data_IF_193882177561
#
_entry.id   IF_193882177561
#
_cell.length_a   1.000
_cell.length_b   1.000
_cell.length_c   1.000
_cell.angle_alpha   90.00
_cell.angle_beta   90.00
_cell.angle_gamma   90.00
#
_symmetry.space_group_name_H-M   'P 1'
#
loop_
_entity.id
_entity.type
_entity.pdbx_description
1 polymer ?
#
# COMPACT_ATOMS: atom_id res chain seq x y z
N UNK A 1 5.17 -22.03 0.85
CA UNK A 1 5.70 -21.22 -0.16
C UNK A 1 6.64 -19.90 0.04
N UNK A 2 7.85 -20.60 -0.09
CA UNK A 2 8.99 -19.42 0.42
C UNK A 2 9.06 -18.20 -0.88
N UNK A 3 8.93 -16.87 -0.69
CA UNK A 3 8.86 -16.13 -1.69
C UNK A 3 9.52 -16.02 -2.47
N UNK A 4 9.70 -16.64 -3.81
CA UNK A 4 10.27 -16.84 -4.71
C UNK A 4 10.08 -15.21 -5.68
N UNK A 5 10.83 -14.87 -6.55
CA UNK A 5 10.60 -13.89 -7.15
C UNK A 5 9.71 -13.99 -8.19
N UNK A 6 8.89 -13.28 -9.29
CA UNK A 6 7.24 -13.78 -9.55
C UNK A 6 7.84 -14.25 -10.41
N UNK A 7 9.15 -14.48 -11.32
CA UNK A 7 9.97 -15.15 -12.48
C UNK A 7 10.18 -16.61 -12.38
N UNK A 8 9.69 -16.98 -10.73
CA UNK A 8 10.11 -18.68 -10.42
C UNK A 8 8.89 -19.35 -9.88
N UNK A 9 7.55 -18.69 -9.84
CA UNK A 9 5.94 -19.31 -9.90
C UNK A 9 6.34 -21.05 -10.16
N UNK A 10 6.32 -21.70 -9.40
CA UNK A 10 6.04 -22.98 -10.03
C UNK A 10 4.64 -23.31 -11.35
N UNK A 11 4.92 -23.91 -12.26
CA UNK A 11 3.53 -23.76 -13.05
C UNK A 11 2.25 -24.77 -12.45
N UNK A 12 3.02 -25.74 -12.22
CA UNK A 12 2.18 -26.69 -11.19
C UNK A 12 1.43 -26.02 -9.79
N UNK A 13 1.70 -24.83 -9.38
CA UNK A 13 1.12 -24.25 -8.06
C UNK A 13 0.13 -23.13 -8.76
N UNK A 14 0.34 -22.39 -9.86
CA UNK A 14 -0.48 -21.49 -10.97
C UNK A 14 -1.75 -22.45 -11.09
N UNK A 15 -1.65 -23.77 -11.87
CA UNK A 15 -2.64 -24.35 -11.90
C UNK A 15 -3.38 -24.68 -11.21
N UNK A 16 -2.73 -25.45 -9.79
CA UNK A 16 -3.71 -25.65 -8.46
C UNK A 16 -4.59 -24.56 -7.85
N UNK A 17 -3.86 -23.80 -8.07
CA UNK A 17 -4.96 -22.33 -7.36
C UNK A 17 -5.49 -21.82 -8.46
N UNK A 18 -5.42 -22.16 -9.83
CA UNK A 18 -6.32 -21.89 -10.59
C UNK A 18 -7.44 -22.78 -10.45
N UNK A 19 -7.40 -24.33 -10.85
CA UNK A 19 -8.01 -25.31 -10.60
C UNK A 19 -9.26 -24.74 -9.20
N UNK A 20 -8.58 -24.16 -8.29
CA UNK A 20 -9.31 -24.27 -6.84
C UNK A 20 -9.77 -22.56 -6.89
N UNK A 21 -10.40 -22.23 -7.59
CA UNK A 21 -10.53 -21.25 -8.07
C UNK A 21 -10.47 -20.00 -6.97
N UNK A 22 -9.12 -19.82 -6.52
CA UNK A 22 -8.45 -18.95 -6.31
C UNK A 22 -7.65 -17.83 -6.76
N UNK A 23 -7.04 -17.89 -8.00
CA UNK A 23 -7.11 -17.29 -8.92
C UNK A 23 -7.57 -17.60 -10.33
N UNK A 24 -7.74 -16.39 -11.23
CA UNK A 24 -7.21 -16.64 -12.85
C UNK A 24 -6.47 -15.77 -13.64
N UNK A 25 -6.54 -16.48 -14.59
CA UNK A 25 -5.68 -15.34 -15.60
C UNK A 25 -6.64 -14.24 -16.20
N UNK A 26 -6.11 -13.47 -16.74
CA UNK A 26 -6.67 -12.26 -16.99
C UNK A 26 -5.69 -11.47 -18.47
N UNK A 27 -5.94 -10.59 -19.08
CA UNK A 27 -5.40 -9.56 -19.89
C UNK A 27 -4.28 -9.53 -19.36
N UNK A 28 -4.33 -8.81 -17.48
CA UNK A 28 -3.34 -8.33 -17.01
C UNK A 28 -2.27 -9.19 -16.43
N UNK A 29 -2.90 -10.35 -16.62
CA UNK A 29 -1.91 -11.22 -15.83
C UNK A 29 -2.74 -12.27 -15.36
N UNK A 30 -1.61 -12.82 -14.16
CA UNK A 30 -3.05 -13.56 -13.18
C UNK A 30 -4.09 -12.60 -12.57
N UNK A 31 -5.04 -13.53 -11.65
CA UNK A 31 -5.51 -12.53 -10.73
C UNK A 31 -6.63 -13.11 -9.65
N UNK A 32 -6.89 -12.49 -8.80
CA UNK A 32 -7.60 -12.93 -7.63
C UNK A 32 -9.00 -13.15 -8.11
N UNK A 33 -9.32 -14.29 -8.22
CA UNK A 33 -10.47 -14.81 -9.07
C UNK A 33 -11.65 -14.24 -8.19
N UNK A 34 -12.21 -14.33 -6.93
CA UNK A 34 -12.97 -13.97 -5.66
C UNK A 34 -12.69 -12.38 -4.75
N UNK A 35 -14.08 -11.40 -5.65
CA UNK A 35 -14.06 -10.14 -4.29
C UNK A 35 -13.89 -10.50 -2.97
N UNK A 36 -13.62 -11.30 -2.15
CA UNK A 36 -14.39 -12.20 -0.92
C UNK A 36 -12.17 -12.52 -0.61
N UNK A 37 -11.90 -13.08 -1.81
CA UNK A 37 -10.29 -13.48 -1.43
C UNK A 37 -9.27 -12.45 -1.55
N UNK A 38 -9.79 -11.34 -2.07
CA UNK A 38 -8.99 -9.85 -2.42
C UNK A 38 -9.04 -9.41 -0.71
N UNK A 39 -9.99 -9.42 -0.54
CA UNK A 39 -10.09 -8.77 0.80
C UNK A 39 -9.37 -10.20 2.48
N UNK A 40 -10.22 -10.89 2.13
CA UNK A 40 -9.61 -11.71 2.88
C UNK A 40 -8.15 -12.17 2.98
N UNK A 41 -7.01 -12.60 1.91
CA UNK A 41 -5.51 -12.78 2.20
C UNK A 41 -5.18 -12.05 2.35
N UNK A 42 -5.10 -10.55 1.90
CA UNK A 42 -4.42 -9.50 2.80
C UNK A 42 -4.23 -9.08 3.95
N UNK A 43 -5.94 -9.41 4.55
CA UNK A 43 -6.16 -9.39 5.60
C UNK A 43 -5.65 -10.33 6.51
N UNK A 44 -5.92 -11.60 6.04
CA UNK A 44 -5.09 -12.76 6.96
C UNK A 44 -3.21 -12.69 7.18
N UNK A 45 -2.79 -12.13 5.72
CA UNK A 45 -1.43 -12.12 5.46
C UNK A 45 -0.71 -11.09 6.87
N UNK A 46 -1.81 -10.11 7.01
CA UNK A 46 -1.24 -8.83 8.42
C UNK A 46 -1.63 -9.07 9.48
N UNK A 47 -2.25 -9.68 9.83
CA UNK A 47 -3.11 -10.08 11.25
C UNK A 47 -2.51 -9.62 12.52
N UNK A 48 -1.52 -10.67 12.24
CA UNK A 48 -0.64 -10.81 13.78
C UNK A 48 -0.13 -9.32 13.96
N UNK A 49 0.58 -8.47 12.41
CA UNK A 49 1.16 -7.40 12.93
C UNK A 49 -0.15 -6.11 12.72
N UNK A 50 -1.03 -6.33 12.83
CA UNK A 50 -2.37 -5.12 13.33
C UNK A 50 -2.62 -5.24 14.33
N UNK A 51 -2.38 -6.46 15.24
CA UNK A 51 -2.10 -6.70 16.31
C UNK A 51 -0.83 -6.42 17.86
N UNK A 52 0.08 -6.51 17.00
CA UNK A 52 1.12 -5.44 17.54
C UNK A 52 0.99 -4.04 17.33
N UNK A 53 0.27 -3.20 16.61
CA UNK A 53 0.19 -1.95 16.11
C UNK A 53 -0.51 -1.79 17.39
N UNK A 54 -1.53 -2.67 18.08
CA UNK A 54 -2.88 -1.35 18.60
C UNK A 54 -2.34 -1.11 20.09
N UNK A 55 -0.67 -1.60 20.78
CA UNK A 55 -0.14 -0.99 21.99
C UNK A 55 0.44 0.53 21.49
N UNK A 56 0.95 0.65 20.21
CA UNK A 56 1.72 1.37 19.05
C UNK A 56 1.19 2.79 19.16
N UNK A 57 -0.35 2.58 17.95
CA UNK A 57 -1.06 3.20 17.25
C UNK A 57 -2.69 3.67 17.95
N UNK A 58 -2.95 5.45 18.24
CA UNK A 58 -4.03 4.96 18.38
C UNK A 58 -5.03 5.46 17.36
N UNK A 59 -6.56 5.29 17.32
CA UNK A 59 -6.91 5.71 15.70
C UNK A 59 -7.30 7.08 16.24
N UNK A 60 -7.79 7.69 17.36
CA UNK A 60 -8.04 8.79 17.58
C UNK A 60 -6.85 9.97 17.73
N UNK A 61 -5.71 9.49 17.31
CA UNK A 61 -4.44 10.47 17.42
C UNK A 61 -4.81 11.33 15.51
N UNK A 62 -5.09 10.21 14.71
CA UNK A 62 -5.42 10.57 13.56
C UNK A 62 -6.99 10.86 13.37
N UNK A 63 -7.42 11.89 13.64
CA UNK A 63 -8.99 11.91 13.95
C UNK A 63 -8.96 13.85 14.10
N UNK A 64 -9.17 14.27 13.15
CA UNK A 64 -9.22 15.74 13.68
C UNK A 64 -10.90 16.17 14.08
N UNK A 65 -10.78 17.23 15.09
CA UNK A 65 -11.39 17.92 15.55
C UNK A 65 -13.05 17.82 14.89
N UNK A 66 -13.13 18.12 13.71
CA UNK A 66 -14.26 18.02 12.63
C UNK A 66 -14.64 16.54 12.38
N UNK A 67 -13.92 15.85 12.62
CA UNK A 67 -14.11 14.46 12.52
C UNK A 67 -13.65 13.54 11.59
N UNK A 68 -12.70 14.30 10.41
CA UNK A 68 -11.99 13.78 9.18
C UNK A 68 -10.83 13.24 9.63
N UNK A 69 -10.46 12.11 8.82
CA UNK A 69 -8.92 11.89 9.29
C UNK A 69 -8.03 12.44 8.64
N UNK A 70 -7.19 12.46 8.98
CA UNK A 70 -5.46 13.39 9.03
C UNK A 70 -4.63 12.31 8.43
N UNK A 71 -4.57 12.23 7.11
CA UNK A 71 -3.71 10.95 6.41
C UNK A 71 -2.45 11.84 6.31
N UNK A 72 -2.33 13.21 6.74
CA UNK A 72 -1.58 13.68 7.00
C UNK A 72 0.00 13.00 8.03
N UNK A 73 -1.08 13.16 9.56
CA UNK A 73 -0.18 12.45 9.87
C UNK A 73 -0.72 11.52 10.52
N UNK A 74 -1.07 10.59 9.89
CA UNK A 74 -1.02 9.27 10.06
C UNK A 74 -0.19 8.79 8.76
N UNK A 75 0.56 9.58 7.96
CA UNK A 75 1.18 9.12 6.80
C UNK A 75 2.99 9.39 7.44
N UNK A 76 2.69 10.50 7.89
CA UNK A 76 4.17 10.51 9.20
C UNK A 76 4.20 9.84 9.72
N UNK A 77 3.44 9.46 10.90
CA UNK A 77 3.84 8.11 11.86
C UNK A 77 4.08 7.06 10.97
N UNK A 78 3.35 6.99 10.27
CA UNK A 78 3.60 5.50 9.69
C UNK A 78 5.67 5.66 8.81
N UNK A 79 5.38 6.70 8.26
CA UNK A 79 6.88 6.97 7.37
C UNK A 79 8.43 6.89 8.87
N UNK A 80 8.14 7.69 10.36
CA UNK A 80 8.96 7.38 11.10
C UNK A 80 8.81 6.04 11.59
N UNK A 81 7.86 5.30 12.03
CA UNK A 81 7.83 3.76 12.36
C UNK A 81 8.56 3.24 11.39
N UNK A 82 8.39 2.96 9.85
CA UNK A 82 8.82 2.16 8.85
C UNK A 82 10.74 3.02 9.18
N UNK A 83 10.87 3.91 8.54
CA UNK A 83 11.91 4.26 9.53
C UNK A 83 13.09 3.29 9.96
N UNK A 84 12.55 3.19 12.07
CA UNK A 84 12.56 2.91 13.11
C UNK A 84 12.51 1.59 12.51
N UNK A 85 11.35 1.02 12.25
CA UNK A 85 11.33 -0.47 12.86
C UNK A 85 11.20 -1.83 11.50
N UNK A 86 11.60 -1.02 10.15
CA UNK A 86 11.03 -1.50 8.89
C UNK A 86 11.87 -3.29 8.53
N UNK A 87 13.35 -2.95 8.72
CA UNK A 87 13.96 -4.34 8.55
C UNK A 87 13.76 -5.50 9.89
N UNK A 88 13.44 -5.15 11.04
CA UNK A 88 12.99 -6.27 11.49
C UNK A 88 11.08 -6.67 11.55
N UNK A 89 10.30 -6.04 10.82
CA UNK A 89 9.05 -6.11 10.30
C UNK A 89 8.78 -6.87 9.37
N UNK A 90 9.91 -6.39 8.70
CA UNK A 90 10.00 -6.90 6.82
C UNK A 90 10.93 -8.68 6.75
N UNK A 91 11.53 -9.00 7.68
CA UNK A 91 12.00 -10.19 7.75
C UNK A 91 10.75 -11.19 8.37
N UNK A 92 9.80 -10.33 9.34
CA UNK A 92 8.53 -11.42 9.47
C UNK A 92 7.89 -11.48 8.33
N UNK A 93 7.72 -11.37 6.82
CA UNK A 93 7.22 -11.56 5.86
C UNK A 93 7.96 -12.45 5.12
N UNK A 94 7.38 -13.63 4.52
CA UNK A 94 7.93 -14.89 3.52
C UNK A 94 7.93 -13.88 2.33
N UNK A 95 6.90 -13.01 2.11
CA UNK A 95 7.01 -11.85 1.01
C UNK A 95 7.78 -11.04 0.99
N UNK A 96 9.48 -10.79 0.68
CA UNK A 96 10.19 -9.87 0.92
C UNK A 96 9.98 -8.66 -0.36
N UNK A 97 9.00 -9.19 -1.26
CA UNK A 97 8.80 -7.84 -2.37
C UNK A 97 7.81 -7.15 -2.01
N UNK A 98 7.10 -7.65 -1.40
CA UNK A 98 5.26 -7.12 -0.88
C UNK A 98 5.24 -6.29 0.03
N UNK A 99 6.51 -6.87 1.39
CA UNK A 99 6.48 -6.77 2.94
C UNK A 99 6.00 -5.37 2.98
N UNK A 100 6.86 -4.24 2.60
CA UNK A 100 6.11 -2.70 2.59
C UNK A 100 5.32 -2.30 2.38
N UNK A 101 4.85 -3.10 1.21
CA UNK A 101 3.54 -2.41 1.27
C UNK A 101 2.33 -3.17 2.00
N UNK A 102 2.59 -4.42 2.27
CA UNK A 102 1.61 -5.56 3.24
C UNK A 102 1.80 -4.61 5.32
N UNK A 103 2.91 -4.36 5.09
CA UNK A 103 3.42 -3.41 6.36
C UNK A 103 2.16 -2.10 6.60
N UNK A 104 1.65 -1.47 5.05
CA UNK A 104 1.70 -0.15 5.21
C UNK A 104 -0.35 -0.32 5.35
N UNK A 105 -0.13 -1.50 4.98
CA UNK A 105 -1.60 -2.07 4.84
C UNK A 105 -2.20 -2.62 5.99
N UNK A 106 -1.15 -3.09 7.18
CA UNK A 106 -1.20 -3.54 8.06
C UNK A 106 -1.27 -2.39 8.94
N UNK A 107 -0.94 -1.08 9.08
CA UNK A 107 -0.93 -0.05 9.55
C UNK A 107 -2.13 0.74 9.91
N UNK A 108 -2.21 0.63 8.14
CA UNK A 108 -3.77 1.31 7.84
C UNK A 108 -5.11 0.87 7.92
N UNK A 109 -5.01 -0.59 8.04
CA UNK A 109 -6.26 -1.67 8.49
C UNK A 109 -6.11 -1.22 9.94
N UNK A 110 -5.34 -1.02 10.93
CA UNK A 110 -5.36 -1.31 12.12
C UNK A 110 -6.14 -0.01 12.58
N UNK A 111 -5.85 1.25 12.27
CA UNK A 111 -6.56 2.48 11.96
C UNK A 111 -7.46 2.86 11.71
N UNK A 112 -8.00 2.42 10.15
CA UNK A 112 -8.78 2.87 9.92
C UNK A 112 -10.70 1.63 10.03
N UNK A 113 -10.30 0.81 10.20
CA UNK A 113 -11.46 -0.53 10.44
C UNK A 113 -12.06 0.01 11.76
N UNK A 114 -11.56 0.48 12.72
CA UNK A 114 -12.37 1.41 13.79
C UNK A 114 -13.33 2.74 13.47
N UNK A 115 -13.50 2.94 12.22
CA UNK A 115 -14.51 4.33 11.70
C UNK A 115 -14.53 4.29 10.09
N UNK A 116 -13.66 3.69 9.44
CA UNK A 116 -14.27 3.52 7.62
C UNK A 116 -13.74 2.37 7.32
N UNK A 117 -13.37 2.39 6.00
CA UNK A 117 -13.10 0.84 5.35
C UNK A 117 -12.05 1.45 4.51
N UNK A 118 -10.76 0.31 3.77
CA UNK A 118 -10.02 0.50 2.83
C UNK A 118 -10.41 -0.65 1.39
N UNK A 119 -10.62 0.24 0.87
CA UNK A 119 -11.05 -0.41 -1.04
C UNK A 119 -9.58 -0.68 -1.60
N UNK A 120 -9.55 -1.88 -1.98
CA UNK A 120 -8.09 -2.20 -2.41
C UNK A 120 -8.50 -2.95 -4.02
N UNK A 121 -7.16 -2.35 -5.21
CA UNK A 121 -7.23 -2.50 -5.97
C UNK A 121 -5.94 -3.21 -6.71
N UNK A 122 -6.23 -4.84 -7.04
CA UNK A 122 -4.72 -5.93 -6.88
C UNK A 122 -4.88 -6.17 -8.84
N UNK A 123 -3.47 -5.34 -9.41
CA UNK A 123 -3.29 -6.05 -10.05
C UNK A 123 -2.20 -7.10 -10.10
N UNK A 124 -2.50 -7.89 -10.47
CA UNK A 124 -1.20 -9.20 -9.75
C UNK A 124 -0.90 -8.94 -11.27
N UNK A 125 0.67 -9.56 -11.23
CA UNK A 125 1.40 -9.42 -12.40
C UNK A 125 2.14 -7.62 -12.95
N UNK A 126 1.47 -6.44 -11.88
CA UNK A 126 1.91 -5.09 -12.34
C UNK A 126 2.88 -4.35 -11.09
N UNK A 127 3.29 -5.15 -9.70
CA UNK A 127 3.26 -4.78 -8.84
C UNK A 127 2.93 -3.89 -7.90
N UNK A 128 1.36 -3.28 -8.05
CA UNK A 128 1.28 -2.42 -7.52
C UNK A 128 -0.36 -2.73 -6.95
N UNK A 129 -0.21 -2.20 -5.74
CA UNK A 129 -1.98 -1.85 -4.96
C UNK A 129 -2.17 -0.59 -4.46
N UNK A 130 -3.37 -0.20 -5.39
CA UNK A 130 -3.64 1.04 -5.18
C UNK A 130 -4.81 0.77 -3.98
N UNK A 131 -5.03 1.60 -3.12
CA UNK A 131 -5.53 1.54 -1.61
C UNK A 131 -6.80 3.24 -2.22
N UNK A 132 -7.89 2.96 -2.06
CA UNK A 132 -8.84 3.55 -1.56
C UNK A 132 -9.08 3.57 -0.42
N UNK A 133 -8.61 4.81 0.83
CA UNK A 133 -9.53 4.46 1.90
C UNK A 133 -10.45 5.38 2.06
N UNK A 134 -12.22 5.24 2.63
CA UNK A 134 -13.17 5.57 2.57
C UNK A 134 -13.35 5.94 4.28
N UNK A 135 -13.40 7.29 4.50
CA UNK A 135 -13.78 7.64 6.06
C UNK A 135 -14.69 8.76 6.54
N UNK A 136 -15.70 7.78 6.79
CA UNK A 136 -16.90 8.40 6.69
C UNK A 136 -17.61 8.73 5.21
N UNK A 137 -17.59 10.18 4.53
CA UNK A 137 -17.75 10.95 3.37
C UNK A 137 -16.41 11.13 2.34
N UNK A 138 -15.54 11.45 3.82
CA UNK A 138 -13.48 11.36 2.92
C UNK A 138 -13.31 10.36 2.26
N UNK A 139 -12.60 10.54 0.83
CA UNK A 139 -12.55 9.45 0.07
C UNK A 139 -10.70 9.65 -0.04
N UNK A 140 -9.94 8.67 0.08
CA UNK A 140 -8.07 9.25 0.22
C UNK A 140 -7.72 8.30 -0.71
N UNK A 141 -7.39 8.67 -1.85
CA UNK A 141 -6.30 7.99 -2.85
C UNK A 141 -5.21 7.55 -2.41
N UNK A 142 -4.26 6.57 -2.11
CA UNK A 142 -2.99 6.07 -1.86
C UNK A 142 -2.56 5.09 -2.99
N UNK A 143 -1.73 5.40 -3.73
CA UNK A 143 -0.97 5.12 -4.52
C UNK A 143 0.83 4.65 -3.78
N UNK A 144 0.82 3.34 -4.31
CA UNK A 144 1.75 2.79 -3.90
C UNK A 144 3.38 2.09 -4.80
N UNK A 145 4.45 2.86 -5.02
CA UNK A 145 5.56 2.49 -5.67
C UNK A 145 6.93 1.73 -5.05
N UNK A 146 7.20 0.93 -5.53
CA UNK A 146 8.70 0.46 -5.29
C UNK A 146 9.54 1.23 -5.96
N UNK A 147 10.74 1.85 -5.81
CA UNK A 147 11.71 2.50 -6.63
C UNK A 147 12.75 1.23 -6.65
N UNK A 148 12.15 0.99 -8.59
CA UNK A 148 12.99 0.09 -9.17
C UNK A 148 13.79 1.00 -10.46
N UNK A 149 13.14 1.81 -10.41
CA UNK A 149 14.18 2.90 -11.73
C UNK A 149 14.66 4.46 -11.14
N UNK A 150 14.60 5.51 -11.98
CA UNK A 150 14.96 6.79 -11.42
C UNK A 150 13.77 7.54 -10.59
N UNK A 151 14.00 7.95 -9.53
CA UNK A 151 13.01 8.55 -8.39
C UNK A 151 12.12 9.34 -9.45
N UNK A 152 12.97 10.24 -10.48
CA UNK A 152 12.66 11.48 -10.90
C UNK A 152 11.44 10.28 -12.02
N UNK A 153 11.50 9.36 -12.43
CA UNK A 153 10.82 8.55 -13.19
C UNK A 153 9.47 7.73 -13.30
N UNK A 154 9.39 7.49 -11.38
CA UNK A 154 9.06 6.80 -10.26
C UNK A 154 7.88 8.01 -10.08
N UNK A 155 8.32 9.13 -9.25
CA UNK A 155 7.34 10.14 -9.17
C UNK A 155 6.23 10.27 -10.47
N UNK A 156 7.00 10.81 -11.67
CA UNK A 156 6.25 10.77 -12.80
C UNK A 156 4.96 10.19 -13.28
N UNK A 157 5.45 8.62 -13.26
CA UNK A 157 4.17 7.43 -13.43
C UNK A 157 3.59 7.71 -12.14
N UNK A 158 3.98 7.31 -11.28
CA UNK A 158 3.09 7.81 -9.83
C UNK A 158 1.96 8.54 -9.39
N UNK A 159 2.19 10.06 -9.97
CA UNK A 159 1.43 11.13 -10.45
C UNK A 159 0.51 11.39 -11.49
N UNK A 160 0.58 10.40 -12.39
CA UNK A 160 0.01 10.25 -13.46
C UNK A 160 -1.13 9.55 -13.11
N UNK A 161 -1.17 8.12 -12.39
CA UNK A 161 -1.99 6.86 -11.53
C UNK A 161 -2.50 7.54 -10.69
N UNK A 162 -1.95 8.18 -9.56
CA UNK A 162 -3.14 8.61 -8.32
C UNK A 162 -3.65 9.36 -9.25
N UNK A 163 -3.75 10.86 -9.87
CA UNK A 163 -4.49 11.52 -10.97
C UNK A 163 -5.81 10.69 -11.36
N UNK A 164 -5.42 9.51 -12.09
CA UNK A 164 -6.46 8.53 -12.98
C UNK A 164 -7.43 8.12 -11.61
N UNK A 165 -6.50 7.43 -10.89
CA UNK A 165 -7.70 6.61 -9.71
C UNK A 165 -8.53 8.11 -9.09
N UNK A 166 -7.75 9.35 -8.03
CA UNK A 166 -8.87 10.45 -7.98
C UNK A 166 -9.51 10.62 -8.82
N UNK A 167 -9.60 10.58 -10.01
CA UNK A 167 -10.66 11.44 -11.08
C UNK A 167 -11.45 10.06 -10.77
N UNK A 168 -11.49 8.74 -11.25
CA UNK A 168 -12.12 7.43 -11.08
C UNK A 168 -13.08 7.04 -9.95
N UNK A 169 -12.22 8.06 -8.73
CA UNK A 169 -13.25 7.87 -7.33
C UNK A 169 -13.73 9.23 -6.94
N UNK A 170 -13.90 10.27 -7.39
CA UNK A 170 -14.43 11.85 -7.53
C UNK A 170 -13.51 12.54 -6.33
N UNK A 171 -12.13 12.22 -5.84
CA UNK A 171 -11.82 12.92 -4.67
C UNK A 171 -10.72 14.06 -5.30
N UNK A 172 -10.35 14.91 -4.26
CA UNK A 172 -9.01 15.52 -4.31
C UNK A 172 -8.31 15.24 -3.42
N UNK A 173 -8.14 14.53 -2.54
CA UNK A 173 -6.88 14.01 -1.33
C UNK A 173 -6.21 12.81 -2.44
N UNK A 174 -5.12 12.86 -2.42
CA UNK A 174 -4.29 12.01 -2.79
C UNK A 174 -2.86 11.76 -2.59
N UNK A 175 -2.45 10.50 -2.38
CA UNK A 175 -1.13 10.68 -1.66
C UNK A 175 -0.37 9.00 -2.66
N UNK A 176 1.18 9.61 -3.22
CA UNK A 176 1.67 8.91 -3.96
C UNK A 176 3.08 8.22 -2.65
N UNK A 177 3.22 7.05 -2.32
CA UNK A 177 4.20 6.69 -1.62
C UNK A 177 5.19 5.54 -1.84
N UNK A 178 6.18 6.03 -1.74
CA UNK A 178 7.44 5.41 -2.62
C UNK A 178 8.48 5.00 -2.02
N UNK A 179 8.82 3.58 -2.13
CA UNK A 179 9.66 2.11 -1.10
C UNK A 179 11.13 2.24 -1.74
N UNK A 180 11.78 3.35 -1.00
CA UNK A 180 13.25 3.08 -1.33
C UNK A 180 14.27 1.66 -0.74
N UNK A 181 14.04 0.60 -1.53
CA UNK A 181 14.49 -0.60 -0.78
C UNK A 181 16.13 -0.79 -1.10
N UNK A 182 16.95 -0.19 -2.01
CA UNK A 182 18.35 0.03 -2.39
C UNK A 182 19.16 -0.04 -0.95
N UNK A 183 19.91 -1.38 -0.42
CA UNK A 183 21.26 -1.37 0.75
C UNK A 183 21.88 -0.19 0.62
N UNK A 184 22.45 0.41 1.35
CA UNK A 184 23.30 1.35 2.45
C UNK A 184 22.86 2.46 1.65
N UNK A 185 21.54 2.65 1.30
CA UNK A 185 21.11 4.19 1.26
C UNK A 185 20.59 4.38 2.57
N UNK A 186 21.34 5.69 2.72
CA UNK A 186 21.13 6.19 4.51
C UNK A 186 19.56 7.04 4.45
N UNK A 187 19.03 6.41 5.31
CA UNK A 187 17.09 7.20 6.07
C UNK A 187 16.98 8.65 5.46
N UNK A 188 17.95 9.19 5.90
CA UNK A 188 17.95 10.73 5.81
C UNK A 188 17.41 11.13 4.16
N UNK A 189 18.15 10.23 2.89
CA UNK A 189 18.15 10.11 1.83
C UNK A 189 16.95 9.44 1.16
N UNK A 190 16.58 8.46 1.92
CA UNK A 190 14.56 8.08 1.43
C UNK A 190 13.58 9.02 2.07
N UNK A 191 13.40 9.45 3.30
CA UNK A 191 12.44 9.88 3.78
C UNK A 191 12.32 11.57 3.35
N UNK A 192 11.29 11.68 2.67
CA UNK A 192 11.07 13.42 2.30
C UNK A 192 9.59 13.12 2.40
N UNK A 193 8.83 14.62 2.59
CA UNK A 193 7.53 14.65 2.07
C UNK A 193 7.31 16.14 1.11
N UNK A 194 6.85 15.74 -0.32
CA UNK A 194 6.47 16.71 -1.25
C UNK A 194 5.04 17.07 -1.87
N UNK A 195 4.42 18.08 -1.34
CA UNK A 195 3.58 18.71 -2.51
C UNK A 195 4.13 18.83 -4.01
N UNK A 196 2.86 17.99 -5.18
CA UNK A 196 3.35 17.98 -6.38
C UNK A 196 1.66 18.62 -6.94
N UNK A 197 1.64 19.25 -7.64
CA UNK A 197 0.49 19.43 -8.53
C UNK A 197 0.63 18.72 -10.37
N UNK A 198 -0.31 17.92 -9.80
CA UNK A 198 -0.09 17.21 -11.62
C UNK A 198 -1.87 17.07 -12.03
N UNK A 199 -2.08 17.55 -13.10
CA UNK A 199 -3.27 18.18 -14.28
C UNK A 199 -4.16 19.00 -12.87
N UNK A 200 -3.91 19.89 -12.52
CA UNK A 200 -4.51 20.76 -11.45
C UNK A 200 -4.71 20.30 -9.98
N UNK A 201 -4.50 18.77 -10.25
CA UNK A 201 -5.00 18.11 -8.90
C UNK A 201 -3.29 17.87 -7.74
N UNK A 202 -3.89 18.52 -6.56
CA UNK A 202 -2.83 18.47 -5.29
C UNK A 202 -2.30 16.91 -4.29
N UNK A 203 -0.95 16.30 -5.12
CA UNK A 203 -1.14 14.84 -4.58
C UNK A 203 0.71 15.57 -3.55
N UNK A 204 0.56 14.38 -2.26
CA UNK A 204 1.35 14.12 -1.76
C UNK A 204 1.98 13.31 -2.26
N UNK A 205 3.75 13.69 -2.53
CA UNK A 205 4.33 12.29 -2.37
C UNK A 205 5.28 12.06 -1.00
N UNK A 206 5.49 10.99 -0.97
CA UNK A 206 6.25 10.49 0.28
C UNK A 206 7.34 9.12 0.06
N UNK A 207 8.39 9.51 0.37
CA UNK A 207 9.75 8.86 0.00
C UNK A 207 9.89 8.19 1.39
N UNK A 208 9.92 6.58 1.74
CA UNK A 208 10.39 5.60 2.55
C UNK A 208 10.82 4.93 2.40
#
# INVERSE_FOLDING_TARGET
>A
LEGASLENIPQDDIQYLTDMGLIRRSVSGLEIANPIYREIIPRELTAVTQYNFEPLFQQSWYVLPDGRLDAGALLTAFQEFFRENSEIWLERFDYREAGPQLLLQAFLQRIINAGGRIDREYGLGRKRTDLMVIWKDQKIVIELKILYKSLKATISEGLKQTAEYMDRCGTDEGHLIIFDRRPGKKWSQKIFRRAQTYQGKKIVVWGM
#
